data_IF_402627142315
#
_entry.id   IF_402627142315
#
_cell.length_a   1.000
_cell.length_b   1.000
_cell.length_c   1.000
_cell.angle_alpha   90.00
_cell.angle_beta   90.00
_cell.angle_gamma   90.00
#
_symmetry.space_group_name_H-M   'P 1'
#
loop_
_entity.id
_entity.type
_entity.pdbx_description
1 polymer ?
#
# COMPACT_ATOMS: atom_id res chain seq x y z
N UNK A 1 27.02 -20.14 0.97
CA UNK A 1 26.88 -18.89 0.89
C UNK A 1 25.98 -18.52 1.65
N UNK A 2 25.73 -18.02 3.03
CA UNK A 2 24.19 -17.41 3.56
C UNK A 2 23.86 -16.46 2.74
N UNK A 3 22.60 -16.44 2.08
CA UNK A 3 21.80 -15.22 1.87
C UNK A 3 21.20 -14.54 3.04
N UNK A 4 21.33 -13.23 3.04
CA UNK A 4 21.22 -12.40 4.03
C UNK A 4 20.12 -11.72 4.05
N UNK A 5 19.19 -11.79 4.95
CA UNK A 5 17.93 -11.12 4.96
C UNK A 5 18.06 -9.41 4.20
N UNK A 6 16.79 -8.93 3.42
CA UNK A 6 16.80 -7.53 2.89
C UNK A 6 16.89 -6.63 4.24
N UNK A 7 17.43 -5.32 4.28
CA UNK A 7 17.47 -4.73 4.91
C UNK A 7 16.04 -3.76 5.31
N UNK A 8 15.03 -4.14 3.89
CA UNK A 8 14.17 -3.19 4.11
C UNK A 8 13.28 -4.21 3.43
N UNK A 9 12.55 -5.62 4.06
CA UNK A 9 11.72 -6.51 3.74
C UNK A 9 10.51 -6.06 3.18
N UNK A 10 10.19 -6.82 2.54
CA UNK A 10 8.87 -6.87 2.00
C UNK A 10 7.81 -7.65 2.67
N UNK A 11 6.37 -7.79 2.54
CA UNK A 11 5.53 -8.42 2.93
C UNK A 11 5.44 -9.81 3.61
N UNK A 12 6.52 -10.67 2.06
CA UNK A 12 6.60 -12.01 2.12
C UNK A 12 7.83 -12.57 3.21
N UNK A 13 9.26 -11.51 3.08
CA UNK A 13 10.16 -11.89 3.55
C UNK A 13 10.17 -11.30 5.45
N UNK A 14 9.07 -10.02 5.92
CA UNK A 14 9.14 -9.90 7.08
C UNK A 14 7.87 -10.77 7.44
N UNK A 15 6.67 -11.92 7.12
CA UNK A 15 6.05 -12.65 7.51
C UNK A 15 7.08 -13.80 8.04
N UNK A 16 7.51 -14.06 6.73
CA UNK A 16 8.87 -15.05 6.84
C UNK A 16 9.64 -15.09 8.15
N UNK A 17 10.07 -13.86 8.06
CA UNK A 17 11.09 -13.81 9.07
C UNK A 17 10.26 -13.86 11.12
N UNK A 18 8.70 -12.94 10.95
CA UNK A 18 7.91 -13.23 12.28
C UNK A 18 8.00 -15.11 12.65
N UNK A 19 7.71 -15.93 11.44
CA UNK A 19 7.80 -17.05 12.18
C UNK A 19 8.97 -18.03 12.16
N UNK A 20 10.20 -17.53 11.89
CA UNK A 20 11.53 -18.17 12.44
C UNK A 20 11.75 -18.17 14.20
N UNK A 21 12.00 -19.52 14.51
CA UNK A 21 12.12 -19.79 16.07
C UNK A 21 10.65 -18.94 16.73
N UNK A 22 9.56 -18.88 16.17
CA UNK A 22 8.68 -18.50 16.75
C UNK A 22 7.26 -19.32 17.34
N UNK A 23 7.34 -19.61 18.65
CA UNK A 23 6.15 -20.50 19.47
C UNK A 23 4.72 -19.93 19.31
N UNK A 24 5.17 -18.44 19.08
CA UNK A 24 3.40 -18.11 18.74
C UNK A 24 2.68 -18.29 17.67
N UNK A 25 3.27 -18.69 16.64
CA UNK A 25 3.12 -18.97 15.64
C UNK A 25 2.29 -20.84 15.91
N UNK A 26 1.18 -21.38 14.76
CA UNK A 26 0.77 -22.44 15.09
C UNK A 26 1.85 -23.50 14.39
N UNK A 27 2.65 -22.78 13.13
CA UNK A 27 3.44 -23.40 12.27
C UNK A 27 4.79 -22.43 12.21
N UNK A 28 5.93 -22.24 13.34
CA UNK A 28 6.91 -21.50 12.97
C UNK A 28 8.02 -22.48 12.01
N UNK A 29 9.07 -21.79 11.70
CA UNK A 29 9.26 -22.02 10.55
C UNK A 29 11.11 -22.40 11.49
N UNK A 30 11.91 -23.68 11.53
CA UNK A 30 12.79 -24.09 13.00
C UNK A 30 13.56 -24.20 11.53
N UNK A 31 13.39 -24.52 10.38
CA UNK A 31 14.97 -24.75 9.56
C UNK A 31 14.23 -24.24 8.14
N UNK A 32 15.31 -23.90 7.41
CA UNK A 32 14.98 -22.86 6.47
C UNK A 32 15.91 -22.59 5.19
N UNK A 33 16.02 -23.45 3.97
CA UNK A 33 17.34 -23.12 3.09
C UNK A 33 17.70 -21.69 2.88
N UNK A 34 18.87 -21.75 1.74
CA UNK A 34 19.05 -20.41 1.56
C UNK A 34 17.96 -20.39 -0.15
N UNK A 35 17.56 -21.56 -0.79
CA UNK A 35 16.57 -21.42 -1.72
C UNK A 35 15.08 -20.93 -1.37
N UNK A 36 14.33 -21.21 -0.04
CA UNK A 36 13.30 -21.29 0.60
C UNK A 36 13.32 -18.94 0.75
N UNK A 37 14.53 -18.50 1.56
CA UNK A 37 14.95 -16.98 1.46
C UNK A 37 14.84 -16.59 0.51
N UNK A 38 15.35 -17.39 -1.31
CA UNK A 38 15.42 -16.37 -2.20
C UNK A 38 14.10 -16.99 -2.56
N UNK A 39 13.07 -17.46 -2.72
CA UNK A 39 12.03 -17.62 -2.91
C UNK A 39 11.11 -16.51 -2.33
N UNK A 40 11.36 -16.48 -1.19
CA UNK A 40 10.56 -14.88 -0.49
C UNK A 40 10.71 -13.66 -0.82
N UNK A 41 12.36 -13.38 -0.92
CA UNK A 41 12.49 -12.51 -1.52
C UNK A 41 12.35 -11.89 -3.08
N UNK A 42 12.34 -13.24 -4.02
CA UNK A 42 11.85 -13.28 -5.17
C UNK A 42 10.44 -12.69 -5.56
N UNK A 43 9.17 -12.84 -5.04
CA UNK A 43 7.90 -12.39 -4.54
C UNK A 43 7.69 -10.95 -3.90
N UNK A 44 8.75 -10.58 -3.36
CA UNK A 44 8.72 -9.42 -2.77
C UNK A 44 9.49 -8.57 -3.89
N UNK A 45 10.38 -8.80 -4.52
CA UNK A 45 10.37 -8.18 -6.01
C UNK A 45 9.28 -8.01 -7.11
N UNK A 46 8.90 -9.29 -6.91
CA UNK A 46 7.72 -9.49 -8.40
C UNK A 46 6.73 -8.16 -8.03
N UNK A 47 6.19 -8.07 -6.84
CA UNK A 47 5.14 -7.02 -6.00
C UNK A 47 5.73 -5.61 -6.36
N UNK A 48 7.18 -5.27 -6.38
CA UNK A 48 7.50 -3.94 -6.54
C UNK A 48 7.65 -3.84 -7.90
N UNK A 49 7.94 -4.79 -9.20
CA UNK A 49 7.96 -4.64 -10.34
C UNK A 49 5.72 -4.30 -10.70
N UNK A 50 5.42 -5.64 -10.33
CA UNK A 50 4.08 -5.22 -10.57
C UNK A 50 3.16 -3.64 -10.14
N UNK A 51 3.36 -3.51 -8.52
CA UNK A 51 3.29 -1.96 -8.33
C UNK A 51 3.93 -1.01 -9.47
N UNK A 52 5.29 -0.92 -9.63
CA UNK A 52 5.78 -0.05 -10.75
C UNK A 52 5.33 0.38 -11.95
N UNK A 53 4.48 -1.04 -12.47
CA UNK A 53 3.66 -0.93 -13.69
C UNK A 53 2.56 -0.22 -13.71
N UNK A 54 1.93 -0.13 -12.63
CA UNK A 54 0.39 -0.08 -12.47
C UNK A 54 0.65 1.49 -11.58
N UNK A 55 1.48 1.56 -11.45
CA UNK A 55 1.86 3.33 -10.63
C UNK A 55 2.09 3.97 -12.07
N UNK A 56 3.17 4.11 -12.82
CA UNK A 56 3.36 4.39 -14.14
C UNK A 56 2.17 4.93 -14.89
N UNK A 57 1.09 3.51 -15.18
CA UNK A 57 -0.52 3.93 -15.51
C UNK A 57 -1.21 4.60 -15.22
N UNK A 58 -1.65 5.14 -13.60
CA UNK A 58 -2.08 5.40 -12.94
C UNK A 58 -1.43 6.90 -13.23
N UNK A 59 -0.18 7.20 -13.11
CA UNK A 59 0.41 8.31 -13.32
C UNK A 59 0.00 9.41 -14.84
N UNK A 60 0.34 8.67 -16.25
CA UNK A 60 -0.33 8.73 -17.09
C UNK A 60 -1.99 8.31 -17.24
N UNK A 61 -2.91 8.07 -16.80
CA UNK A 61 -4.14 8.64 -16.42
C UNK A 61 -4.56 9.99 -15.74
N UNK A 62 -3.87 9.69 -14.74
CA UNK A 62 -3.86 11.38 -14.06
C UNK A 62 -3.61 12.62 -15.17
N UNK A 63 -2.53 12.27 -15.53
CA UNK A 63 -1.92 13.59 -16.67
C UNK A 63 -3.03 13.58 -18.01
N UNK A 64 -3.74 12.80 -17.75
CA UNK A 64 -4.54 12.98 -19.06
C UNK A 64 -5.95 13.27 -18.94
N UNK A 65 -6.06 13.49 -17.86
CA UNK A 65 -7.45 14.01 -16.92
C UNK A 65 -8.03 15.57 -18.30
N UNK A 66 -9.03 15.54 -18.53
CA UNK A 66 -9.70 16.73 -19.15
C UNK A 66 -10.45 17.62 -17.94
N UNK A 67 -10.50 18.98 -18.23
CA UNK A 67 -11.39 19.70 -17.23
C UNK A 67 -12.52 19.33 -17.04
N UNK A 68 -13.40 19.02 -17.60
CA UNK A 68 -14.54 18.52 -17.65
C UNK A 68 -14.82 16.96 -17.68
N UNK A 69 -13.91 15.91 -17.31
CA UNK A 69 -14.08 14.94 -16.89
C UNK A 69 -15.08 14.47 -15.86
N UNK A 70 -15.89 13.27 -16.11
CA UNK A 70 -17.10 12.64 -15.80
C UNK A 70 -16.89 12.74 -13.71
N UNK A 71 -17.08 12.98 -12.74
CA UNK A 71 -16.96 12.78 -11.78
C UNK A 71 -16.55 11.39 -11.32
N UNK A 72 -17.02 10.53 -11.59
CA UNK A 72 -16.93 9.05 -11.65
C UNK A 72 -15.69 8.79 -11.77
N UNK A 73 -14.99 8.77 -12.89
CA UNK A 73 -13.34 8.82 -13.28
C UNK A 73 -12.92 10.00 -12.61
N UNK A 74 -13.20 10.83 -11.68
CA UNK A 74 -11.83 11.59 -11.18
C UNK A 74 -11.94 10.78 -9.32
N UNK A 75 -13.33 9.94 -9.30
CA UNK A 75 -13.23 8.99 -8.22
C UNK A 75 -13.24 8.01 -7.79
N UNK A 76 -12.79 7.52 -8.85
CA UNK A 76 -12.33 5.95 -9.48
C UNK A 76 -10.81 6.08 -9.19
N UNK A 77 -10.00 7.36 -10.24
CA UNK A 77 -8.81 7.71 -10.15
C UNK A 77 -8.39 7.82 -8.62
N UNK A 78 -9.03 8.48 -7.25
CA UNK A 78 -8.57 8.81 -5.90
C UNK A 78 -8.60 7.49 -5.58
N UNK A 79 -9.65 6.44 -5.77
CA UNK A 79 -9.37 5.33 -5.07
C UNK A 79 -8.40 4.10 -5.44
N UNK A 80 -8.27 4.10 -7.07
CA UNK A 80 -6.52 3.48 -7.24
C UNK A 80 -5.70 4.26 -6.86
N UNK A 81 -5.76 5.73 -6.39
CA UNK A 81 -4.29 5.87 -5.95
C UNK A 81 -4.34 5.86 -4.91
N UNK A 82 -5.34 5.55 -3.62
CA UNK A 82 -4.98 4.92 -2.00
C UNK A 82 -4.66 3.93 -2.07
N UNK A 83 -5.43 2.95 -3.04
CA UNK A 83 -4.92 1.28 -3.52
C UNK A 83 -3.63 1.52 -3.55
N UNK A 84 -3.12 1.89 -4.77
CA UNK A 84 -1.61 2.00 -4.59
C UNK A 84 -0.41 2.48 -3.38
N UNK A 85 -1.07 3.69 -2.75
CA UNK A 85 -0.48 4.26 -1.06
C UNK A 85 -0.27 2.53 -0.33
N UNK A 86 -1.62 2.23 -0.35
CA UNK A 86 -1.51 0.90 0.56
C UNK A 86 -0.72 -0.12 -0.14
N UNK A 87 -0.67 -0.25 -1.08
CA UNK A 87 0.37 -1.48 -1.87
C UNK A 87 2.15 -0.87 -1.60
N UNK A 88 2.31 0.39 -1.60
CA UNK A 88 3.82 0.75 -1.55
C UNK A 88 4.06 0.81 -0.11
N UNK A 89 3.07 0.82 0.91
CA UNK A 89 3.26 0.58 2.19
C UNK A 89 3.71 -0.36 2.79
N UNK A 90 3.38 -1.62 1.95
CA UNK A 90 3.87 -3.35 2.21
C UNK A 90 5.28 -3.54 1.39
N UNK A 91 5.35 -2.62 0.39
CA UNK A 91 6.65 -3.53 -0.40
C UNK A 91 7.75 -3.14 0.12
N UNK A 92 8.67 -3.88 -0.22
CA UNK A 92 10.19 -3.96 -0.11
C UNK A 92 11.00 -2.55 -0.30
N UNK A 93 12.12 -2.33 -0.29
CA UNK A 93 12.94 -1.42 -0.39
C UNK A 93 12.30 0.11 0.00
N UNK A 94 12.58 1.03 -0.58
CA UNK A 94 12.54 2.56 -0.09
C UNK A 94 11.35 2.98 -1.18
N UNK A 95 10.11 3.00 -0.39
CA UNK A 95 9.40 3.27 -0.82
C UNK A 95 8.55 4.77 -0.63
N UNK A 96 9.34 5.47 0.45
CA UNK A 96 9.28 7.08 0.83
C UNK A 96 8.66 8.24 -0.18
N UNK A 97 9.21 8.25 -1.54
CA UNK A 97 9.63 9.07 -2.40
C UNK A 97 8.29 8.28 -3.51
N UNK A 98 7.90 7.00 -3.41
CA UNK A 98 6.42 6.64 -4.09
C UNK A 98 4.89 7.16 -3.44
N UNK A 99 5.47 7.01 -2.13
CA UNK A 99 4.58 7.30 -1.16
C UNK A 99 4.33 8.82 -1.24
N UNK A 100 5.36 9.29 -1.30
CA UNK A 100 5.22 11.26 -1.20
C UNK A 100 4.45 11.59 -3.04
N UNK A 101 4.77 10.90 -3.82
CA UNK A 101 4.43 11.53 -4.97
C UNK A 101 2.64 11.20 -5.21
N UNK A 102 2.43 9.67 -4.58
CA UNK A 102 1.05 8.92 -4.13
C UNK A 102 0.05 10.30 -3.79
N UNK A 103 0.71 10.75 -2.31
CA UNK A 103 0.03 11.79 -1.55
C UNK A 103 -0.24 12.82 -2.10
N UNK A 104 0.89 13.85 -3.01
CA UNK A 104 0.36 14.75 -4.02
C UNK A 104 0.07 14.96 -4.94
N UNK A 105 -0.40 13.69 -5.59
CA UNK A 105 -1.08 13.41 -6.54
C UNK A 105 -2.31 13.04 -6.19
N UNK A 106 -2.82 12.69 -4.46
CA UNK A 106 -4.34 12.68 -4.05
C UNK A 106 -4.76 13.97 -3.98
N UNK A 107 -3.75 14.85 -3.39
CA UNK A 107 -3.87 16.18 -2.90
C UNK A 107 -4.50 16.90 -4.29
N UNK A 108 -3.85 16.47 -5.01
CA UNK A 108 -4.41 17.34 -6.62
C UNK A 108 -6.08 16.69 -7.24
N UNK A 109 -5.74 15.72 -7.34
CA UNK A 109 -7.35 15.06 -7.63
C UNK A 109 -8.53 16.01 -6.49
N UNK A 110 -7.64 15.57 -5.10
CA UNK A 110 -9.15 16.22 -4.17
C UNK A 110 -9.19 17.89 -4.22
N UNK A 111 -8.16 18.54 -4.42
CA UNK A 111 -8.83 20.05 -4.84
C UNK A 111 -9.41 20.03 -6.23
N UNK A 112 -9.53 19.42 -6.96
CA UNK A 112 -10.47 19.39 -8.14
C UNK A 112 -12.00 19.00 -8.00
N UNK A 113 -12.13 17.82 -7.13
CA UNK A 113 -12.92 17.11 -6.46
C UNK A 113 -14.29 18.27 -5.85
N UNK A 114 -12.95 19.34 -4.82
CA UNK A 114 -13.67 20.44 -3.87
C UNK A 114 -14.18 21.22 -4.95
N UNK A 115 -13.76 21.30 -5.93
CA UNK A 115 -13.73 22.34 -6.44
C UNK A 115 -15.40 22.64 -6.98
N UNK A 116 -15.72 21.32 -7.75
CA UNK A 116 -16.91 20.87 -8.35
C UNK A 116 -18.14 20.45 -7.31
N UNK A 117 -17.54 20.54 -6.16
CA UNK A 117 -18.85 20.42 -4.83
C UNK A 117 -19.38 22.13 -4.60
N UNK A 118 -19.02 22.59 -5.40
CA UNK A 118 -20.02 23.97 -5.77
C UNK A 118 -20.47 25.07 -4.05
N UNK A 119 -19.28 24.34 -2.70
CA UNK A 119 -20.14 25.42 -1.73
C UNK A 119 -21.20 24.74 -1.10
N UNK A 120 -21.70 23.81 -1.74
CA UNK A 120 -22.45 22.75 -0.72
C UNK A 120 -21.71 22.62 0.62
N UNK A 121 -22.27 22.65 1.92
CA UNK A 121 -21.73 22.80 2.82
C UNK A 121 -22.19 21.32 3.37
N UNK A 122 -22.69 20.47 3.32
CA UNK A 122 -23.03 18.77 4.18
C UNK A 122 -21.60 18.49 2.83
N UNK A 123 -21.48 18.66 1.32
CA UNK A 123 -20.10 18.08 0.85
C UNK A 123 -19.40 18.13 1.57
N UNK A 124 -18.61 19.89 1.63
CA UNK A 124 -17.53 20.39 2.12
C UNK A 124 -17.06 19.37 3.24
N UNK A 125 -18.57 19.15 4.38
CA UNK A 125 -17.65 18.89 6.25
C UNK A 125 -17.61 16.84 5.14
N UNK A 126 -18.59 16.24 4.21
CA UNK A 126 -17.89 14.59 4.18
C UNK A 126 -16.76 14.90 3.29
N UNK A 127 -16.53 15.62 2.80
CA UNK A 127 -14.86 15.45 2.18
C UNK A 127 -13.44 16.10 3.48
N UNK A 128 -14.00 16.24 4.35
CA UNK A 128 -13.37 17.01 5.73
C UNK A 128 -12.94 15.37 6.13
N UNK A 129 -14.32 14.94 6.75
CA UNK A 129 -14.32 13.69 7.36
C UNK A 129 -13.54 12.87 6.30
N UNK A 130 -13.78 12.79 5.07
CA UNK A 130 -12.90 11.44 4.48
C UNK A 130 -11.41 11.46 4.31
N UNK A 131 -10.98 13.06 4.43
CA UNK A 131 -9.68 13.43 4.34
C UNK A 131 -8.78 13.14 5.44
N UNK A 132 -9.74 13.29 7.11
CA UNK A 132 -9.18 13.32 7.95
C UNK A 132 -9.12 11.67 8.16
N UNK A 133 -10.24 10.81 8.23
CA UNK A 133 -9.72 9.40 7.68
C UNK A 133 -8.77 8.81 7.02
N UNK A 134 -8.95 9.41 5.58
CA UNK A 134 -7.72 8.92 4.85
C UNK A 134 -6.29 9.18 5.82
N UNK A 135 -6.62 9.95 6.09
CA UNK A 135 -5.04 10.82 7.13
C UNK A 135 -4.55 9.47 8.23
N UNK A 136 -5.81 9.12 9.26
CA UNK A 136 -5.34 8.34 9.89
C UNK A 136 -4.99 7.15 9.14
N UNK A 137 -6.21 6.70 8.30
CA UNK A 137 -5.44 5.11 7.42
C UNK A 137 -4.12 5.31 7.20
N UNK A 138 -4.07 6.12 6.35
CA UNK A 138 -2.57 6.29 6.09
C UNK A 138 -0.91 6.33 7.32
N UNK A 139 -1.37 7.04 8.35
CA UNK A 139 -0.43 6.92 9.73
C UNK A 139 -0.84 5.33 10.33
N UNK A 140 -1.45 4.49 10.08
CA UNK A 140 -1.48 3.41 10.09
C UNK A 140 -0.85 2.33 9.34
N UNK A 141 -0.56 2.77 7.83
CA UNK A 141 0.12 1.68 7.23
C UNK A 141 1.56 2.22 7.12
N UNK A 142 2.23 3.37 8.26
CA UNK A 142 3.11 3.69 8.24
C UNK A 142 3.97 2.31 9.68
N UNK A 143 3.00 1.19 9.96
CA UNK A 143 3.32 0.48 10.86
C UNK A 143 3.30 -0.89 9.90
N UNK A 144 3.98 -1.22 9.85
CA UNK A 144 4.70 -2.93 9.08
C UNK A 144 3.60 -4.19 9.19
N UNK A 145 3.70 -4.03 10.43
CA UNK A 145 2.37 -5.34 11.09
C UNK A 145 0.58 -5.02 10.93
N UNK A 146 1.12 -4.05 10.65
CA UNK A 146 -0.74 -3.04 10.56
C UNK A 146 -0.84 -3.02 9.42
N UNK A 147 0.16 -3.06 8.52
CA UNK A 147 -0.31 -2.67 6.82
C UNK A 147 -0.36 -4.14 6.29
N UNK A 148 0.59 -5.29 6.97
CA UNK A 148 0.58 -6.72 6.57
C UNK A 148 -0.86 -7.61 6.88
N UNK A 149 -1.69 -6.83 8.22
CA UNK A 149 -2.74 -7.38 8.27
C UNK A 149 -3.84 -6.67 7.70
N UNK A 150 -3.92 -5.66 7.78
CA UNK A 150 -5.23 -4.80 6.74
C UNK A 150 -5.55 -4.96 5.52
N UNK A 151 -4.01 -5.59 4.88
CA UNK A 151 -4.50 -6.32 3.71
C UNK A 151 -5.12 -7.32 3.10
N UNK A 152 -5.95 -6.93 2.06
CA UNK A 152 -7.15 -8.55 1.81
C UNK A 152 -6.59 -9.84 1.41
N UNK A 153 -5.46 -9.70 1.14
CA UNK A 153 -4.58 -10.74 0.83
C UNK A 153 -3.13 -10.91 1.44
N UNK A 154 -3.85 -10.34 2.60
CA UNK A 154 -3.05 -10.82 3.82
C UNK A 154 -2.35 -11.97 3.83
N UNK A 155 -0.86 -12.10 4.26
CA UNK A 155 0.01 -13.65 4.69
C UNK A 155 -0.17 -14.00 5.88
N UNK A 156 -0.58 -13.25 7.31
CA UNK A 156 -0.92 -13.25 8.28
C UNK A 156 -2.18 -14.17 8.16
N UNK A 157 -2.63 -15.12 8.53
CA UNK A 157 -3.68 -16.55 8.84
C UNK A 157 -4.41 -16.24 9.66
N UNK A 158 -5.48 -16.13 10.30
CA UNK A 158 -6.16 -15.71 10.84
C UNK A 158 -5.99 -16.58 12.34
N UNK A 159 -5.64 -17.99 11.95
CA UNK A 159 -5.26 -18.94 13.26
C UNK A 159 -3.40 -18.32 13.92
N UNK A 160 -3.15 -17.58 13.11
CA UNK A 160 -1.73 -17.02 13.53
C UNK A 160 -1.81 -15.78 14.15
N UNK A 161 -3.05 -15.47 14.74
CA UNK A 161 -3.67 -13.98 15.47
C UNK A 161 -3.84 -14.55 16.96
N UNK A 162 -4.03 -16.05 17.19
CA UNK A 162 -4.47 -16.69 18.38
C UNK A 162 -3.83 -16.68 19.89
#
# INVERSE_FOLDING_TARGET
MEIPFSERPGRHERHFKRKIDNPLFPRPVTEYSGDDLLEVQRLDHEEIISFLGKFKKLVQQAISLQANEESQVVLDLKAELEKLYETASRLGDQQENNKAALRDLLKVIMATVRAHAGGDAKAEMELQQEELARQQHFSMLEHDLVVDLLDTESLILKDELV
#
